data_IF_960334269613
#
_entry.id   IF_960334269613
#
_cell.length_a   1.000
_cell.length_b   1.000
_cell.length_c   1.000
_cell.angle_alpha   90.00
_cell.angle_beta   90.00
_cell.angle_gamma   90.00
#
_symmetry.space_group_name_H-M   'P 1'
#
loop_
_entity.id
_entity.type
_entity.pdbx_description
1 polymer ?
#
# COMPACT_ATOMS: atom_id res chain seq x y z
N UNK A 1 47.67 61.28 9.00
CA UNK A 1 46.45 61.28 8.15
C UNK A 1 45.68 60.53 9.33
N UNK A 2 44.86 61.29 9.37
CA UNK A 2 43.22 61.20 10.78
C UNK A 2 41.90 60.20 10.21
N UNK A 3 41.92 59.92 10.84
CA UNK A 3 39.93 59.20 11.03
C UNK A 3 39.76 58.07 12.42
N UNK A 4 39.98 59.23 13.47
CA UNK A 4 38.69 59.51 14.25
C UNK A 4 37.30 58.48 14.02
N UNK A 5 37.30 58.03 15.08
CA UNK A 5 36.25 56.94 15.54
C UNK A 5 34.89 57.44 15.98
N UNK A 6 34.19 56.68 16.10
CA UNK A 6 32.63 57.15 16.81
C UNK A 6 32.72 55.49 17.80
N UNK A 7 31.84 54.88 18.62
CA UNK A 7 31.44 54.13 19.89
C UNK A 7 29.31 54.58 19.32
N UNK A 8 28.81 53.42 19.70
CA UNK A 8 27.72 53.69 20.28
C UNK A 8 26.41 52.60 19.21
N UNK A 9 25.74 52.14 19.64
CA UNK A 9 24.68 51.64 20.64
C UNK A 9 24.18 50.43 20.56
N UNK A 10 24.49 49.97 21.73
CA UNK A 10 23.71 48.68 21.99
C UNK A 10 22.31 48.72 22.64
N UNK A 11 21.18 48.96 22.20
CA UNK A 11 20.24 49.02 23.20
C UNK A 11 18.92 47.49 22.89
N UNK A 12 18.43 47.62 24.00
CA UNK A 12 17.93 46.45 24.80
C UNK A 12 16.28 46.45 24.35
N UNK A 13 15.74 45.00 25.27
CA UNK A 13 14.41 45.05 25.83
C UNK A 13 12.89 45.33 24.52
N UNK A 14 12.07 44.02 24.44
CA UNK A 14 11.48 44.55 24.68
C UNK A 14 10.21 42.70 24.31
N UNK A 15 10.15 41.84 25.42
CA UNK A 15 9.06 41.07 25.09
C UNK A 15 8.04 41.22 25.21
N UNK A 16 6.85 41.36 24.47
CA UNK A 16 5.28 41.64 24.85
C UNK A 16 4.69 40.66 24.29
N UNK A 17 3.55 40.03 25.49
CA UNK A 17 2.83 39.03 25.79
C UNK A 17 1.42 38.99 24.98
N UNK A 18 1.54 38.02 24.29
CA UNK A 18 0.13 37.61 23.55
C UNK A 18 -0.92 37.39 24.20
N UNK A 19 -1.79 38.26 24.42
CA UNK A 19 -3.11 38.08 25.30
C UNK A 19 -4.13 37.53 24.31
N UNK A 20 -4.97 36.88 25.09
CA UNK A 20 -6.25 35.85 24.83
C UNK A 20 -7.15 36.91 24.09
N UNK A 21 -7.75 36.46 22.64
CA UNK A 21 -8.79 37.51 21.82
C UNK A 21 -9.87 36.12 21.87
N UNK A 22 -11.15 36.38 22.43
CA UNK A 22 -12.23 35.06 22.64
C UNK A 22 -12.99 34.67 21.31
N UNK A 23 -13.14 33.83 20.73
CA UNK A 23 -14.48 33.62 19.34
C UNK A 23 -15.64 33.54 20.11
N UNK A 24 -16.29 34.46 18.84
CA UNK A 24 -17.81 34.47 18.93
C UNK A 24 -18.31 32.96 18.43
N UNK A 25 -18.98 32.18 19.03
CA UNK A 25 -20.00 31.33 18.54
C UNK A 25 -21.21 32.40 17.59
N UNK A 26 -20.89 32.06 16.34
CA UNK A 26 -22.46 32.17 15.70
C UNK A 26 -23.13 30.77 15.29
N UNK A 27 -24.27 30.77 15.64
CA UNK A 27 -25.24 29.31 15.08
C UNK A 27 -25.94 29.69 14.18
N UNK A 28 -26.02 28.28 13.24
CA UNK A 28 -27.24 28.19 12.44
C UNK A 28 -28.28 27.69 12.72
N UNK A 29 -29.03 27.78 11.98
CA UNK A 29 -29.90 27.23 11.02
C UNK A 29 -30.77 28.01 9.69
N UNK A 30 -30.38 27.20 8.57
CA UNK A 30 -31.18 27.14 7.43
C UNK A 30 -31.29 25.98 7.01
N UNK A 31 -32.24 25.29 7.19
CA UNK A 31 -32.96 24.11 6.27
C UNK A 31 -33.31 23.99 4.94
N UNK A 32 -32.59 23.25 3.92
CA UNK A 32 -32.68 23.39 2.59
C UNK A 32 -33.86 22.70 2.38
N UNK A 33 -34.82 22.89 1.93
CA UNK A 33 -36.01 21.61 1.39
C UNK A 33 -35.45 20.99 0.30
N UNK A 34 -35.99 19.48 0.57
CA UNK A 34 -36.09 18.81 -0.95
C UNK A 34 -36.46 19.46 -1.90
N UNK A 35 -36.02 20.16 -3.00
CA UNK A 35 -36.40 20.39 -4.83
C UNK A 35 -36.89 19.03 -4.63
N UNK A 36 -38.46 18.70 -4.79
CA UNK A 36 -39.05 17.81 -6.07
C UNK A 36 -39.48 18.27 -7.15
N UNK A 37 -38.86 18.08 -8.44
CA UNK A 37 -39.10 18.54 -9.45
C UNK A 37 -40.77 17.38 -9.99
N UNK A 38 -41.92 18.02 -10.08
CA UNK A 38 -43.09 17.43 -10.76
C UNK A 38 -43.03 17.58 -12.33
N UNK A 39 -42.92 16.19 -13.07
CA UNK A 39 -43.55 15.20 -14.11
C UNK A 39 -43.92 16.23 -15.40
N UNK A 40 -43.32 16.45 -16.27
CA UNK A 40 -43.80 17.08 -18.03
C UNK A 40 -45.14 16.06 -18.06
N UNK A 41 -46.49 17.09 -18.79
CA UNK A 41 -47.33 16.21 -19.40
C UNK A 41 -46.83 15.54 -20.57
N UNK A 42 -47.60 14.43 -20.93
CA UNK A 42 -47.55 14.06 -22.36
C UNK A 42 -48.76 14.41 -23.27
N UNK A 43 -48.42 14.92 -24.50
CA UNK A 43 -49.35 15.35 -25.41
C UNK A 43 -49.24 13.45 -26.25
N UNK A 44 -51.01 13.18 -26.42
CA UNK A 44 -51.25 12.58 -27.38
C UNK A 44 -51.57 13.34 -28.59
N UNK A 45 -50.95 12.68 -29.81
CA UNK A 45 -51.74 12.59 -30.83
C UNK A 45 -51.02 11.83 -31.78
N UNK A 46 -51.97 11.48 -32.71
CA UNK A 46 -51.74 10.04 -33.39
C UNK A 46 -51.65 10.01 -35.27
N UNK A 47 -51.19 9.51 -35.66
CA UNK A 47 -51.35 8.94 -37.04
C UNK A 47 -50.13 10.04 -37.95
N UNK A 48 -49.35 9.41 -39.39
CA UNK A 48 -49.86 8.32 -40.13
C UNK A 48 -48.44 8.02 -40.78
N UNK A 49 -48.61 6.81 -41.25
CA UNK A 49 -47.79 6.10 -42.52
C UNK A 49 -46.30 6.91 -42.67
N UNK A 50 -45.21 5.47 -42.99
CA UNK A 50 -44.78 4.80 -44.13
C UNK A 50 -43.55 5.13 -44.58
N UNK A 51 -41.92 4.29 -44.53
CA UNK A 51 -42.79 2.82 -45.36
C UNK A 51 -40.68 2.68 -45.23
N UNK A 52 -40.97 1.20 -45.53
CA UNK A 52 -39.99 0.40 -46.09
C UNK A 52 -38.18 0.59 -45.69
N UNK A 53 -37.19 -0.29 -45.52
CA UNK A 53 -37.34 -1.73 -45.95
C UNK A 53 -35.98 -2.28 -45.35
N UNK A 54 -35.64 -3.55 -45.55
CA UNK A 54 -34.68 -5.10 -45.44
C UNK A 54 -33.75 -4.54 -44.25
N UNK A 55 -33.64 -5.46 -43.96
CA UNK A 55 -32.98 -7.06 -43.16
C UNK A 55 -31.68 -7.04 -43.60
N UNK A 56 -30.92 -7.64 -42.56
CA UNK A 56 -30.06 -9.06 -42.44
C UNK A 56 -29.14 -9.17 -41.28
N UNK A 57 -29.42 -10.13 -40.55
CA UNK A 57 -28.38 -10.84 -39.98
C UNK A 57 -27.40 -11.64 -40.66
N UNK A 58 -26.39 -11.97 -40.50
CA UNK A 58 -26.74 -13.65 -39.33
C UNK A 58 -25.26 -13.78 -38.79
N UNK A 59 -25.75 -14.27 -37.38
CA UNK A 59 -25.55 -16.05 -36.78
C UNK A 59 -23.82 -15.28 -36.17
N UNK A 60 -23.86 -15.91 -35.17
CA UNK A 60 -22.84 -16.39 -33.87
C UNK A 60 -22.70 -17.99 -34.79
N UNK A 61 -21.37 -19.06 -34.45
CA UNK A 61 -21.68 -20.14 -34.34
C UNK A 61 -20.44 -20.34 -33.16
N UNK A 62 -21.01 -21.24 -32.19
CA UNK A 62 -20.00 -22.15 -31.05
C UNK A 62 -19.86 -23.40 -32.06
N UNK A 63 -18.38 -23.66 -31.69
CA UNK A 63 -18.03 -25.18 -31.77
C UNK A 63 -17.48 -25.74 -30.19
N UNK A 64 -17.92 -26.12 -29.73
CA UNK A 64 -17.63 -27.47 -28.85
C UNK A 64 -16.52 -28.94 -29.44
N UNK A 65 -15.07 -28.83 -29.22
CA UNK A 65 -14.50 -29.77 -29.79
C UNK A 65 -14.96 -31.13 -28.72
N UNK A 66 -15.78 -32.14 -29.45
CA UNK A 66 -15.51 -33.10 -28.79
C UNK A 66 -14.77 -34.16 -28.30
N UNK A 67 -14.71 -34.73 -26.78
CA UNK A 67 -13.75 -35.47 -26.09
C UNK A 67 -14.20 -37.19 -27.01
N UNK A 68 -13.15 -37.82 -28.11
CA UNK A 68 -13.33 -39.04 -28.43
C UNK A 68 -12.74 -39.99 -27.66
N UNK A 69 -13.35 -40.89 -27.06
CA UNK A 69 -13.03 -41.95 -26.47
C UNK A 69 -12.47 -43.14 -27.03
N UNK A 70 -12.17 -43.77 -27.34
CA UNK A 70 -11.74 -45.18 -27.61
C UNK A 70 -10.70 -46.17 -26.91
N UNK A 71 -10.96 -47.25 -26.75
CA UNK A 71 -9.99 -48.58 -25.57
C UNK A 71 -9.33 -49.26 -26.25
N UNK A 72 -8.11 -49.47 -25.96
CA UNK A 72 -7.91 -50.75 -26.12
C UNK A 72 -6.16 -51.13 -26.30
N UNK A 73 -6.16 -51.71 -24.96
CA UNK A 73 -4.96 -53.25 -24.82
C UNK A 73 -3.89 -53.47 -25.72
N UNK A 74 -2.13 -53.58 -25.42
CA UNK A 74 -1.92 -54.88 -24.85
C UNK A 74 -0.36 -53.87 -24.53
N UNK A 75 -0.22 -54.41 -23.14
CA UNK A 75 0.99 -55.53 -22.68
C UNK A 75 2.27 -55.34 -23.06
N UNK A 76 3.06 -54.58 -22.78
CA UNK A 76 4.40 -55.30 -22.52
C UNK A 76 5.46 -54.78 -21.04
N UNK A 77 6.19 -55.31 -20.78
CA UNK A 77 6.55 -55.89 -19.30
C UNK A 77 8.13 -55.08 -18.84
N UNK A 78 8.24 -55.65 -17.34
CA UNK A 78 9.22 -54.64 -17.13
C UNK A 78 9.91 -53.54 -16.88
N UNK A 79 9.66 -53.61 -15.01
CA UNK A 79 10.64 -53.24 -14.69
C UNK A 79 10.42 -52.63 -12.87
N UNK A 80 10.13 -53.46 -12.15
CA UNK A 80 10.54 -53.82 -10.98
C UNK A 80 11.50 -53.35 -10.41
N UNK A 81 11.75 -52.27 -9.25
CA UNK A 81 12.47 -52.39 -8.11
C UNK A 81 12.99 -50.61 -7.37
N UNK A 82 12.24 -50.14 -6.95
CA UNK A 82 12.82 -48.46 -6.45
C UNK A 82 11.81 -47.97 -5.93
N UNK A 83 10.84 -48.52 -4.91
CA UNK A 83 10.09 -47.76 -4.14
C UNK A 83 10.02 -48.69 -2.75
N UNK A 84 10.43 -50.12 -2.49
CA UNK A 84 10.55 -50.55 -1.28
C UNK A 84 11.74 -50.61 -0.09
N UNK A 85 12.91 -49.41 -0.64
CA UNK A 85 13.43 -49.46 -0.22
C UNK A 85 13.76 -47.90 1.21
N UNK A 86 12.61 -47.75 1.01
CA UNK A 86 12.24 -46.29 1.92
C UNK A 86 11.48 -46.93 3.22
N UNK A 87 10.86 -47.54 3.31
CA UNK A 87 9.98 -48.31 4.20
C UNK A 87 11.09 -49.14 5.23
N UNK A 88 11.89 -49.59 4.58
CA UNK A 88 13.13 -50.85 5.48
C UNK A 88 13.88 -49.79 6.37
N UNK A 89 14.11 -48.45 6.16
CA UNK A 89 15.07 -47.86 7.05
C UNK A 89 14.56 -47.36 8.46
N UNK A 90 13.09 -47.28 8.31
CA UNK A 90 12.31 -46.34 9.56
C UNK A 90 11.96 -47.49 10.88
N UNK A 91 11.84 -48.81 10.34
CA UNK A 91 11.73 -50.33 10.87
C UNK A 91 12.93 -50.81 12.06
N UNK A 92 13.86 -50.55 11.53
CA UNK A 92 15.12 -51.72 12.44
C UNK A 92 16.23 -50.86 13.47
N UNK A 93 15.24 -49.95 14.16
CA UNK A 93 16.00 -49.48 15.62
C UNK A 93 15.12 -49.00 16.66
N UNK A 94 14.16 -50.17 17.06
CA UNK A 94 13.49 -50.42 18.15
C UNK A 94 14.78 -50.81 19.16
N UNK A 95 15.75 -50.50 19.65
CA UNK A 95 16.13 -50.90 21.01
C UNK A 95 16.19 -49.40 22.24
N UNK A 96 15.53 -49.45 23.57
CA UNK A 96 15.66 -48.58 23.93
C UNK A 96 17.03 -47.87 24.59
N UNK A 97 16.89 -46.94 24.27
CA UNK A 97 18.22 -45.70 24.77
C UNK A 97 17.30 -45.04 25.60
N UNK A 98 17.52 -45.34 26.78
CA UNK A 98 17.20 -44.35 27.78
C UNK A 98 17.69 -43.03 27.62
N UNK A 99 16.67 -41.69 27.30
CA UNK A 99 16.93 -40.30 27.14
C UNK A 99 17.78 -39.93 28.97
N UNK A 100 19.16 -40.14 29.04
CA UNK A 100 19.78 -39.45 29.98
C UNK A 100 19.61 -37.89 30.23
N UNK A 101 18.47 -37.47 30.55
CA UNK A 101 18.34 -36.16 30.73
C UNK A 101 19.26 -35.89 31.96
N UNK A 102 20.70 -35.10 31.43
CA UNK A 102 21.23 -34.38 32.58
C UNK A 102 20.70 -33.15 32.53
N UNK A 103 20.23 -33.15 33.84
CA UNK A 103 19.74 -31.71 34.56
C UNK A 103 20.35 -30.46 34.07
N UNK A 104 21.86 -30.97 34.14
CA UNK A 104 22.93 -29.40 33.82
C UNK A 104 22.98 -28.96 32.47
N UNK A 105 22.57 -29.71 31.42
CA UNK A 105 22.65 -28.98 30.75
C UNK A 105 21.54 -28.04 29.96
N UNK A 106 21.64 -26.48 30.33
CA UNK A 106 20.77 -25.85 30.50
C UNK A 106 21.83 -24.70 29.45
N UNK A 107 22.32 -25.26 28.75
CA UNK A 107 23.05 -24.42 27.45
C UNK A 107 22.65 -24.38 25.95
N UNK A 108 21.12 -25.24 25.83
CA UNK A 108 20.45 -24.31 24.45
C UNK A 108 19.56 -23.17 24.85
N UNK A 109 20.00 -22.53 25.55
CA UNK A 109 19.26 -21.21 25.92
C UNK A 109 19.74 -20.00 25.19
N UNK A 110 20.77 -19.94 24.81
CA UNK A 110 21.98 -18.67 24.43
C UNK A 110 21.12 -18.80 22.49
N UNK A 111 21.05 -18.22 22.03
CA UNK A 111 20.41 -17.69 20.92
C UNK A 111 19.43 -18.08 20.15
N UNK A 112 18.49 -18.24 20.67
CA UNK A 112 17.02 -17.84 20.16
C UNK A 112 17.13 -15.79 20.42
N UNK A 113 17.97 -15.68 19.05
CA UNK A 113 17.95 -14.44 18.38
C UNK A 113 16.54 -13.70 18.90
N UNK A 114 16.32 -13.09 19.86
CA UNK A 114 15.31 -12.42 20.18
C UNK A 114 14.81 -11.58 18.36
N UNK A 115 14.00 -12.00 17.60
CA UNK A 115 13.73 -11.60 16.67
C UNK A 115 13.00 -10.19 16.68
N UNK A 116 13.81 -9.00 16.76
CA UNK A 116 13.42 -7.50 16.75
C UNK A 116 12.66 -7.42 15.51
N UNK A 117 11.28 -7.23 16.18
CA UNK A 117 10.27 -6.54 14.66
C UNK A 117 10.98 -5.12 13.90
N UNK A 118 10.96 -5.26 12.63
CA UNK A 118 11.83 -4.52 12.09
C UNK A 118 10.54 -3.31 12.28
N UNK A 119 11.32 -1.93 11.98
CA UNK A 119 10.54 -0.80 11.68
C UNK A 119 9.60 -1.11 10.48
N UNK A 120 8.70 -0.33 10.15
CA UNK A 120 7.64 -0.26 8.52
C UNK A 120 7.20 0.95 8.03
N UNK A 121 7.84 0.96 6.47
CA UNK A 121 7.82 1.46 5.89
C UNK A 121 6.48 1.36 5.20
N UNK A 122 5.34 1.86 5.31
CA UNK A 122 3.94 2.17 4.62
C UNK A 122 3.97 2.75 3.58
N UNK A 123 3.97 2.41 2.19
CA UNK A 123 3.56 3.54 1.31
C UNK A 123 2.03 2.93 0.33
N UNK A 124 1.47 3.73 1.05
CA UNK A 124 -0.36 3.76 0.69
C UNK A 124 -0.33 4.64 -0.71
N UNK A 125 -0.16 3.87 -1.86
CA UNK A 125 -0.54 4.75 -3.03
C UNK A 125 -1.80 4.67 -4.02
N UNK A 126 -2.76 5.26 -3.54
CA UNK A 126 -3.85 5.60 -3.97
C UNK A 126 -4.38 5.81 -5.86
N UNK A 127 -5.30 5.93 -6.38
CA UNK A 127 -5.51 6.33 -7.72
C UNK A 127 -5.11 8.40 -7.80
N UNK A 128 -5.23 8.79 -6.88
CA UNK A 128 -5.93 10.30 -6.55
C UNK A 128 -4.31 11.29 -5.66
N UNK A 129 -4.15 10.12 -4.61
CA UNK A 129 -2.87 10.46 -3.58
C UNK A 129 -1.89 9.39 -3.44
N UNK A 130 -0.90 9.76 -2.56
CA UNK A 130 -0.04 8.60 -1.85
C UNK A 130 0.67 9.25 -0.36
N UNK A 131 0.33 8.22 0.19
CA UNK A 131 0.57 8.47 1.72
C UNK A 131 1.99 7.53 2.37
N UNK A 132 2.99 8.13 2.64
CA UNK A 132 3.97 7.76 3.22
C UNK A 132 3.36 7.54 4.92
N UNK A 133 4.07 6.33 5.59
CA UNK A 133 3.51 6.69 6.98
C UNK A 133 5.18 5.45 7.28
N UNK A 134 5.84 5.91 8.29
CA UNK A 134 6.85 5.14 8.97
C UNK A 134 6.71 5.28 10.31
N UNK A 135 6.69 3.68 11.32
CA UNK A 135 6.38 3.36 12.00
C UNK A 135 7.40 2.73 12.58
N UNK A 136 6.90 2.87 14.28
CA UNK A 136 7.51 1.78 14.94
C UNK A 136 7.66 0.43 14.90
N UNK A 137 8.75 -0.61 15.55
CA UNK A 137 7.83 -2.07 15.16
C UNK A 137 6.40 -2.33 16.37
N UNK A 138 6.02 -1.21 17.17
CA UNK A 138 5.11 -1.31 18.06
C UNK A 138 3.48 -1.16 16.91
N UNK A 139 3.98 -0.34 16.03
CA UNK A 139 2.96 0.48 15.02
C UNK A 139 2.42 1.61 15.12
N UNK A 140 3.20 1.93 15.96
CA UNK A 140 2.76 3.23 16.32
C UNK A 140 3.83 4.45 15.26
N UNK A 141 2.43 5.25 14.65
CA UNK A 141 3.16 6.37 13.50
C UNK A 141 3.88 7.28 14.28
N UNK A 142 5.54 7.44 13.89
CA UNK A 142 6.34 8.40 13.79
C UNK A 142 5.95 9.29 12.95
N UNK A 143 6.14 9.11 11.39
CA UNK A 143 6.26 9.92 10.51
C UNK A 143 4.81 9.84 9.86
N UNK A 144 3.87 10.63 9.45
CA UNK A 144 2.72 10.34 8.70
C UNK A 144 2.65 11.50 7.57
N UNK A 145 2.79 10.99 6.53
CA UNK A 145 2.75 12.74 5.44
C UNK A 145 2.31 11.97 4.09
N UNK A 146 1.47 12.60 3.61
CA UNK A 146 0.87 12.76 1.93
C UNK A 146 1.57 13.84 0.86
N UNK A 147 0.98 13.89 -0.33
CA UNK A 147 1.48 14.99 -1.20
C UNK A 147 0.92 16.12 -1.47
N UNK A 148 -0.34 16.12 -0.56
CA UNK A 148 -1.15 17.29 0.41
C UNK A 148 -0.30 18.18 1.33
N UNK A 149 0.65 17.47 2.03
CA UNK A 149 1.40 18.13 3.52
C UNK A 149 2.15 19.08 2.49
N UNK A 150 3.02 18.60 1.27
CA UNK A 150 4.09 19.66 0.33
C UNK A 150 3.26 20.82 -0.12
N UNK A 151 2.35 20.84 -0.35
CA UNK A 151 1.43 21.86 -0.85
C UNK A 151 0.85 21.63 -2.19
N UNK A 152 0.89 20.34 -2.24
CA UNK A 152 0.30 19.92 -3.92
C UNK A 152 -1.23 20.19 -3.73
N UNK A 153 -2.16 20.61 -4.56
CA UNK A 153 -3.48 20.45 -4.23
C UNK A 153 -4.58 19.73 -5.66
N UNK A 154 -5.39 19.39 -5.22
CA UNK A 154 -6.20 18.87 -6.26
C UNK A 154 -5.78 17.83 -7.02
N UNK A 155 -6.23 18.03 -8.12
CA UNK A 155 -5.85 16.70 -9.18
C UNK A 155 -3.49 16.88 -9.57
N UNK A 156 -3.31 17.67 -8.82
CA UNK A 156 -1.44 17.65 -8.44
C UNK A 156 -0.82 16.90 -7.60
N UNK A 157 -1.99 16.15 -6.78
CA UNK A 157 -1.70 15.01 -5.85
C UNK A 157 -1.41 13.85 -6.63
N UNK A 158 -2.04 13.68 -7.73
CA UNK A 158 -2.02 12.04 -8.27
C UNK A 158 -0.57 12.01 -8.87
N UNK A 159 0.02 12.48 -9.60
CA UNK A 159 0.98 12.58 -10.69
C UNK A 159 2.42 11.76 -9.71
N UNK A 160 3.02 11.17 -10.17
CA UNK A 160 4.48 10.54 -10.31
C UNK A 160 5.46 11.99 -9.77
N UNK A 161 5.54 13.09 -10.11
CA UNK A 161 6.67 13.94 -9.32
C UNK A 161 6.29 14.06 -8.12
N UNK A 162 5.07 14.24 -8.03
CA UNK A 162 4.70 14.55 -6.46
C UNK A 162 4.76 13.51 -5.32
N UNK A 163 4.71 12.84 -5.71
CA UNK A 163 4.87 11.08 -5.02
C UNK A 163 6.10 11.00 -4.99
N UNK A 164 7.31 11.24 -5.64
CA UNK A 164 8.66 11.67 -5.78
C UNK A 164 9.26 12.49 -4.65
N UNK A 165 8.66 14.07 -5.01
CA UNK A 165 8.98 14.78 -3.83
C UNK A 165 8.18 14.24 -2.05
N UNK A 166 7.07 14.21 -1.95
CA UNK A 166 7.04 13.32 -1.00
C UNK A 166 7.87 12.29 -0.31
N UNK A 167 8.40 11.28 -1.34
CA UNK A 167 9.19 10.24 -0.84
C UNK A 167 10.66 11.03 -0.54
N UNK A 168 10.98 12.23 -1.16
CA UNK A 168 12.49 12.83 -0.74
C UNK A 168 12.35 13.66 0.75
N UNK A 169 10.95 14.32 0.40
CA UNK A 169 10.59 15.41 1.66
C UNK A 169 10.35 14.36 3.09
N UNK A 170 9.85 13.29 3.03
CA UNK A 170 10.17 12.43 4.32
C UNK A 170 11.30 11.89 4.77
N UNK A 171 11.85 11.16 3.49
CA UNK A 171 13.88 10.65 3.77
C UNK A 171 14.04 12.15 4.38
N UNK A 172 14.03 12.92 4.25
CA UNK A 172 15.08 14.23 4.49
C UNK A 172 14.64 14.59 6.12
N UNK A 173 13.28 14.52 6.13
CA UNK A 173 12.90 14.80 7.77
C UNK A 173 13.01 13.29 8.45
N UNK A 174 13.43 12.25 7.96
CA UNK A 174 13.79 10.55 8.93
C UNK A 174 15.55 11.03 9.30
N UNK A 175 16.27 11.42 8.26
CA UNK A 175 17.48 12.07 8.12
C UNK A 175 17.53 13.45 9.46
N UNK A 176 16.73 14.50 9.23
CA UNK A 176 16.97 15.55 9.94
C UNK A 176 16.91 15.19 11.37
N UNK A 177 15.53 14.38 11.81
CA UNK A 177 14.76 14.16 13.18
C UNK A 177 16.14 13.32 13.58
N UNK A 178 17.14 12.58 12.97
CA UNK A 178 17.73 11.34 13.49
C UNK A 178 17.21 10.19 13.72
N UNK A 179 16.18 9.87 12.99
CA UNK A 179 15.38 8.45 13.37
C UNK A 179 16.51 7.42 12.68
N UNK A 180 16.93 8.22 11.40
CA UNK A 180 17.72 6.74 10.61
C UNK A 180 18.26 5.98 11.25
N UNK A 181 19.63 7.01 12.51
CA UNK A 181 20.14 6.10 13.21
C UNK A 181 19.55 5.16 13.65
N UNK A 182 18.15 5.32 14.78
CA UNK A 182 17.63 4.51 15.77
C UNK A 182 17.02 3.25 14.86
N UNK A 183 17.40 3.11 13.28
CA UNK A 183 16.49 2.01 12.41
C UNK A 183 17.90 1.30 12.49
N UNK A 184 17.47 -0.16 12.54
CA UNK A 184 18.15 -0.94 12.51
C UNK A 184 17.79 -2.09 11.30
N UNK A 185 16.75 -1.77 11.21
CA UNK A 185 16.34 -2.85 10.09
C UNK A 185 14.67 -2.41 9.77
N UNK A 186 14.23 -2.38 8.36
CA UNK A 186 13.19 -1.58 7.76
C UNK A 186 12.74 -2.47 7.02
N UNK A 187 11.55 -2.44 6.88
CA UNK A 187 10.36 -3.19 6.29
C UNK A 187 9.27 -2.34 5.50
N UNK A 188 9.62 -2.88 3.95
CA UNK A 188 8.57 -1.62 2.57
C UNK A 188 7.43 -2.46 2.83
N UNK A 189 6.44 -2.31 3.08
CA UNK A 189 5.00 -2.22 3.36
C UNK A 189 3.83 -1.89 1.68
N UNK A 190 4.21 -1.87 0.65
CA UNK A 190 3.29 -1.55 -0.43
C UNK A 190 1.64 -1.88 -0.21
N UNK A 191 1.23 -0.82 -0.88
CA UNK A 191 -0.14 -0.72 -0.96
C UNK A 191 -0.97 -0.25 -1.94
N UNK A 192 -1.50 -0.94 -2.79
CA UNK A 192 -1.88 -0.46 -3.99
C UNK A 192 -1.09 -0.09 -5.42
N UNK A 193 -1.46 0.48 -6.24
CA UNK A 193 -1.38 0.18 -7.66
C UNK A 193 -1.06 1.92 -8.54
N UNK A 194 -1.10 2.74 -7.35
CA UNK A 194 -0.88 3.97 -8.25
C UNK A 194 0.02 4.08 -8.26
N UNK A 195 0.34 5.68 -9.59
CA UNK A 195 1.48 6.02 -10.09
C UNK A 195 2.31 6.21 -8.72
N UNK A 196 2.34 6.42 -7.55
CA UNK A 196 3.22 6.98 -6.48
C UNK A 196 3.55 5.87 -6.12
N UNK A 197 3.21 4.73 -6.06
CA UNK A 197 4.22 3.81 -5.92
C UNK A 197 5.42 3.04 -6.88
N UNK A 198 5.50 3.45 -7.64
CA UNK A 198 6.97 3.41 -8.20
C UNK A 198 7.76 4.67 -8.56
N UNK A 199 7.10 5.84 -8.00
CA UNK A 199 7.83 7.18 -7.72
C UNK A 199 8.77 7.37 -6.31
N UNK A 200 7.87 6.53 -5.08
CA UNK A 200 8.73 6.48 -4.13
C UNK A 200 9.55 5.35 -3.81
N UNK A 201 9.53 4.31 -4.39
CA UNK A 201 10.39 3.15 -5.17
C UNK A 201 12.04 3.42 -5.32
N UNK A 202 11.60 4.29 -6.57
CA UNK A 202 12.64 4.99 -7.21
C UNK A 202 13.57 5.99 -6.44
N UNK A 203 12.63 6.62 -5.60
CA UNK A 203 13.37 7.57 -4.84
C UNK A 203 14.27 6.78 -3.63
N UNK A 204 13.80 5.83 -2.66
CA UNK A 204 14.30 5.02 -2.10
C UNK A 204 15.57 4.02 -2.90
N UNK A 205 15.73 3.86 -4.32
CA UNK A 205 16.26 3.57 -4.54
C UNK A 205 17.95 4.26 -5.09
N UNK A 206 17.44 5.46 -5.29
CA UNK A 206 18.06 6.72 -5.95
C UNK A 206 19.10 7.17 -4.35
N UNK A 207 19.19 8.65 -4.53
CA UNK A 207 19.93 9.07 -3.88
C UNK A 207 19.67 9.46 -2.39
N UNK A 208 18.46 9.53 -2.36
CA UNK A 208 17.56 10.11 -1.76
C UNK A 208 17.03 9.01 0.13
N UNK A 209 16.87 7.48 -0.61
CA UNK A 209 16.58 6.61 0.09
C UNK A 209 18.22 6.17 0.35
N UNK A 210 19.75 6.67 0.52
CA UNK A 210 20.91 6.21 0.63
C UNK A 210 21.05 5.59 1.88
N UNK A 211 20.62 6.25 3.10
CA UNK A 211 20.48 5.66 4.62
C UNK A 211 19.61 4.78 5.00
N UNK A 212 18.48 4.90 4.01
CA UNK A 212 17.26 3.46 4.27
C UNK A 212 17.68 2.26 4.00
N UNK A 213 18.31 2.47 2.28
CA UNK A 213 18.19 1.14 1.51
C UNK A 213 19.00 0.16 2.37
N UNK A 214 20.27 0.99 2.93
CA UNK A 214 21.07 -0.55 3.14
C UNK A 214 19.96 -1.45 4.45
N UNK A 215 19.02 -0.87 4.91
CA UNK A 215 18.60 -1.19 6.16
C UNK A 215 17.12 -2.27 6.14
N UNK A 216 17.19 -2.25 4.89
CA UNK A 216 16.15 -3.04 4.44
C UNK A 216 15.98 -4.34 4.47
N UNK A 217 15.22 -4.94 5.11
CA UNK A 217 15.06 -6.51 5.20
C UNK A 217 14.27 -7.09 4.25
N UNK A 218 12.88 -6.63 4.49
CA UNK A 218 11.59 -6.92 3.33
C UNK A 218 10.78 -6.36 2.82
N UNK A 219 10.34 -6.59 1.89
CA UNK A 219 9.09 -5.74 1.25
C UNK A 219 8.09 -6.72 0.66
N UNK A 220 6.93 -5.74 1.37
CA UNK A 220 6.10 -6.93 1.14
C UNK A 220 4.50 -6.29 0.66
N UNK A 221 4.00 -6.49 -0.43
CA UNK A 221 2.47 -6.31 -0.88
C UNK A 221 1.43 -6.51 0.12
N UNK A 222 0.79 -5.42 0.61
CA UNK A 222 -0.40 -5.32 1.58
C UNK A 222 -1.48 -4.75 0.83
N UNK A 223 -1.59 -5.01 -0.34
CA UNK A 223 -2.71 -4.64 -1.03
C UNK A 223 -3.95 -5.49 -0.66
N UNK A 224 -5.14 -4.44 -0.55
CA UNK A 224 -6.13 -5.18 0.20
C UNK A 224 -7.02 -5.81 -1.14
N UNK A 225 -7.46 -7.51 -0.82
CA UNK A 225 -8.94 -8.05 -2.09
C UNK A 225 -9.65 -8.57 -1.12
N UNK A 226 -10.68 -8.80 -1.61
CA UNK A 226 -12.21 -9.05 -1.18
C UNK A 226 -12.64 -10.29 -1.33
N UNK A 227 -12.71 -11.58 -0.87
CA UNK A 227 -13.33 -12.55 -1.70
C UNK A 227 -14.95 -12.46 -1.47
N UNK A 228 -16.03 -11.84 -2.69
CA UNK A 228 -17.01 -11.61 -2.64
C UNK A 228 -17.00 -10.19 -1.95
N UNK A 229 -17.44 -10.45 -0.51
CA UNK A 229 -17.99 -8.88 0.32
C UNK A 229 -18.69 -7.92 -0.19
N UNK A 230 -18.82 -6.98 0.36
CA UNK A 230 -19.77 -5.78 -0.04
C UNK A 230 -20.06 -5.35 -1.87
N UNK A 231 -20.86 -5.18 -2.02
CA UNK A 231 -21.10 -4.98 -4.05
C UNK A 231 -20.26 -3.67 -3.85
N UNK A 232 -19.69 -3.80 -5.35
CA UNK A 232 -18.82 -2.75 -5.42
C UNK A 232 -19.75 -1.48 -6.47
N UNK A 233 -19.27 0.29 -6.54
CA UNK A 233 -19.56 0.97 -7.07
C UNK A 233 -20.25 0.23 -8.54
N UNK A 234 -21.41 1.16 -9.00
CA UNK A 234 -21.81 0.55 -10.50
C UNK A 234 -20.57 0.86 -11.32
N UNK A 235 -20.37 0.42 -12.47
CA UNK A 235 -19.70 0.95 -13.52
C UNK A 235 -20.02 2.19 -13.95
N UNK A 236 -19.04 3.57 -14.40
CA UNK A 236 -19.46 4.97 -15.06
C UNK A 236 -19.41 4.53 -16.05
N UNK A 237 -20.67 5.45 -16.87
CA UNK A 237 -20.70 5.47 -18.31
C UNK A 237 -19.98 6.93 -18.18
N UNK A 238 -19.20 6.96 -19.51
CA UNK A 238 -17.87 7.97 -19.47
C UNK A 238 -17.98 8.09 -20.82
N UNK A 239 -18.59 7.56 -21.61
CA UNK A 239 -18.57 8.02 -23.23
C UNK A 239 -19.56 9.10 -23.30
#
# INVERSE_FOLDING_TARGET
>A
MSRIGTKLLLEQLSLKTISNSSIPKASLPFLRPFSQAPQRPAENTPASLSSSSASSQPKAEFAPLSVDRRSSVARDSQATGSLAKLGSIFSQHGQQSAFDLNPNDTSLSSTRATQEEPHHFHIYATRHNTHITLTNPDRTPIISLSCGNIGFRKAGRKTYDSAFQLASYVMGRITEQGIHLQIKKLELVLRGFGQGREAVTKALMGSEGRFLRGKVVRVQDATRLKFGGTRSRKPRRLG
#
